data_IF_804236302926
#
_entry.id   IF_804236302926
#
_cell.length_a   1.000
_cell.length_b   1.000
_cell.length_c   1.000
_cell.angle_alpha   90.00
_cell.angle_beta   90.00
_cell.angle_gamma   90.00
#
_symmetry.space_group_name_H-M   'P 1'
#
loop_
_entity.id
_entity.type
_entity.pdbx_description
1 polymer ?
#
# COMPACT_ATOMS: atom_id res chain seq x y z
N UNK A 1 -0.63 8.89 -17.74
CA UNK A 1 0.34 8.39 -18.13
C UNK A 1 1.43 8.10 -17.13
N UNK A 2 1.79 9.49 -16.57
CA UNK A 2 2.91 9.22 -15.15
C UNK A 2 2.34 8.66 -14.10
N UNK A 3 0.70 8.33 -13.49
CA UNK A 3 0.81 7.64 -12.51
C UNK A 3 1.15 6.16 -12.52
N UNK A 4 0.37 5.36 -14.05
CA UNK A 4 0.78 4.57 -13.97
C UNK A 4 2.14 4.15 -14.02
N UNK A 5 2.92 4.80 -14.43
CA UNK A 5 4.64 4.32 -14.41
C UNK A 5 5.06 4.36 -12.55
N UNK A 6 4.14 5.48 -11.98
CA UNK A 6 4.43 5.28 -10.76
C UNK A 6 4.32 4.10 -10.01
N UNK A 7 3.28 3.31 -10.13
CA UNK A 7 2.60 1.88 -10.25
C UNK A 7 3.38 0.97 -10.13
N UNK A 8 4.00 1.02 -11.54
CA UNK A 8 5.07 -0.11 -11.91
C UNK A 8 6.49 -0.07 -11.34
N UNK A 9 6.65 0.94 -10.91
CA UNK A 9 7.79 1.39 -10.18
C UNK A 9 8.03 0.56 -8.85
N UNK A 10 7.09 1.24 -8.30
CA UNK A 10 6.60 0.62 -7.05
C UNK A 10 6.13 -0.51 -6.60
N UNK A 11 5.44 -1.19 -7.58
CA UNK A 11 4.95 -3.07 -8.22
C UNK A 11 6.83 -3.41 -7.61
N UNK A 12 7.36 -3.08 -8.95
CA UNK A 12 8.97 -3.79 -9.00
C UNK A 12 9.57 -3.57 -7.68
N UNK A 13 9.74 -2.34 -7.14
CA UNK A 13 10.11 -2.59 -5.75
C UNK A 13 9.65 -3.23 -4.83
N UNK A 14 8.72 -3.30 -4.62
CA UNK A 14 8.08 -4.21 -3.37
C UNK A 14 8.24 -5.83 -3.88
N UNK A 15 8.29 -6.36 -5.30
CA UNK A 15 8.60 -7.48 -5.97
C UNK A 15 10.27 -7.80 -5.45
N UNK A 16 10.85 -6.85 -6.00
CA UNK A 16 12.55 -7.10 -5.69
C UNK A 16 12.73 -7.22 -4.02
N UNK A 17 12.18 -6.37 -3.52
CA UNK A 17 12.36 -6.41 -1.79
C UNK A 17 12.00 -7.67 -1.59
N UNK A 18 10.51 -8.17 -1.69
CA UNK A 18 9.72 -9.55 -0.84
C UNK A 18 10.68 -10.72 -1.61
N UNK A 19 11.57 -10.82 -2.68
CA UNK A 19 12.17 -11.80 -3.21
C UNK A 19 10.79 -12.19 -4.06
N UNK A 20 9.86 -12.16 -4.63
CA UNK A 20 8.46 -12.69 -4.88
C UNK A 20 7.74 -11.96 -4.79
N UNK A 21 6.11 -12.12 -5.01
CA UNK A 21 5.03 -12.31 -4.32
C UNK A 21 3.60 -13.09 -4.56
N UNK A 22 4.13 -14.17 -5.54
CA UNK A 22 3.10 -15.08 -6.13
C UNK A 22 2.58 -15.70 -5.16
N UNK A 23 1.34 -15.69 -4.90
CA UNK A 23 0.27 -15.96 -3.91
C UNK A 23 0.38 -15.40 -2.24
N UNK A 24 1.36 -14.54 -2.14
CA UNK A 24 1.16 -13.88 -1.14
C UNK A 24 0.26 -13.17 -0.89
N UNK A 25 -0.23 -12.88 0.60
CA UNK A 25 -1.39 -12.21 0.73
C UNK A 25 -1.00 -10.85 1.10
N UNK A 26 -1.64 -9.97 0.08
CA UNK A 26 -1.30 -8.50 0.52
C UNK A 26 -2.50 -7.46 0.62
N UNK A 27 -2.26 -6.90 1.49
CA UNK A 27 -2.90 -5.35 1.79
C UNK A 27 -2.21 -4.29 1.25
N UNK A 28 -3.45 -3.37 0.47
CA UNK A 28 -3.27 -1.89 -0.23
C UNK A 28 -3.86 -1.10 0.89
N UNK A 29 -3.46 -0.65 2.03
CA UNK A 29 -3.86 0.89 2.57
C UNK A 29 -4.21 1.74 2.09
N UNK A 30 -5.55 2.11 1.73
CA UNK A 30 -5.32 3.64 0.96
C UNK A 30 -5.52 3.66 -0.57
N UNK A 31 -5.88 2.38 -1.17
CA UNK A 31 -6.17 1.86 -2.40
C UNK A 31 -5.94 2.92 -3.71
N UNK A 32 -7.30 3.94 -2.79
CA UNK A 32 -7.79 4.60 -4.01
C UNK A 32 -8.28 3.92 -5.37
N UNK A 33 -8.35 4.08 -6.47
CA UNK A 33 -8.43 3.84 -7.55
C UNK A 33 -7.99 2.72 -8.11
N UNK A 34 -7.09 2.09 -7.00
CA UNK A 34 -6.95 0.48 -7.12
C UNK A 34 -5.34 0.34 -8.01
N UNK A 35 -4.81 1.07 -8.70
CA UNK A 35 -3.36 1.01 -9.41
C UNK A 35 -2.38 0.23 -9.16
N UNK A 36 -1.77 0.70 -8.08
CA UNK A 36 -1.42 -0.09 -7.63
C UNK A 36 -1.33 -1.74 -7.01
N UNK A 37 -3.05 -1.87 -6.26
CA UNK A 37 -3.80 -2.50 -5.90
C UNK A 37 -3.73 -3.54 -7.40
N UNK A 38 -4.42 -3.51 -8.57
CA UNK A 38 -3.97 -4.39 -10.07
C UNK A 38 -3.19 -4.66 -10.45
N UNK A 39 -1.90 -3.98 -10.04
CA UNK A 39 -0.35 -4.39 -10.92
C UNK A 39 0.34 -5.33 -9.45
N UNK A 40 -0.45 -5.65 -8.36
CA UNK A 40 0.38 -6.04 -7.62
C UNK A 40 -0.64 -7.63 -7.49
N UNK A 41 -1.99 -7.52 -8.21
CA UNK A 41 -2.39 -8.50 -8.63
C UNK A 41 -2.40 -9.67 -9.66
N UNK A 42 -1.96 -8.83 -10.97
CA UNK A 42 -1.20 -9.19 -12.26
C UNK A 42 0.27 -9.99 -11.73
N UNK A 43 0.73 -9.21 -10.82
CA UNK A 43 2.12 -9.55 -10.58
C UNK A 43 2.21 -11.22 -10.09
N UNK A 44 0.74 -11.43 -9.24
CA UNK A 44 0.44 -13.01 -8.50
C UNK A 44 0.38 -12.86 -7.26
N UNK A 45 0.09 -11.38 -6.75
CA UNK A 45 -0.23 -11.70 -5.00
C UNK A 45 -1.86 -11.88 -4.92
N UNK A 46 -2.55 -12.02 -3.76
CA UNK A 46 -3.67 -12.14 -3.17
C UNK A 46 -3.83 -10.84 -2.65
N UNK A 47 -4.21 -9.76 -3.73
CA UNK A 47 -4.64 -8.15 -3.22
C UNK A 47 -5.82 -8.19 -2.37
N UNK A 48 -6.02 -6.98 -1.48
CA UNK A 48 -6.67 -6.73 -0.69
C UNK A 48 -6.40 -5.14 -0.77
N UNK A 49 -7.75 -4.33 -1.52
CA UNK A 49 -7.84 -3.02 -1.09
C UNK A 49 -8.62 -2.46 0.15
N UNK A 50 -8.20 -1.84 0.57
CA UNK A 50 -8.83 -1.64 2.04
C UNK A 50 -8.99 0.28 1.85
N UNK A 51 -9.90 0.97 1.78
CA UNK A 51 -10.02 2.68 2.51
C UNK A 51 -9.39 2.37 3.90
N UNK A 52 -8.87 3.90 4.06
CA UNK A 52 -7.84 3.73 5.69
C UNK A 52 -9.06 3.84 6.68
N UNK A 53 -10.38 4.03 6.34
CA UNK A 53 -11.13 4.52 7.26
C UNK A 53 -12.07 3.01 7.37
N UNK A 54 -11.69 1.72 7.11
CA UNK A 54 -11.95 0.77 7.46
C UNK A 54 -10.97 0.08 8.18
N UNK A 55 -9.48 0.64 8.25
CA UNK A 55 -8.53 -0.32 8.59
C UNK A 55 -8.71 -0.69 10.06
N UNK A 56 -9.57 -0.05 11.13
CA UNK A 56 -9.92 -0.68 12.25
C UNK A 56 -10.65 -1.72 12.42
N UNK A 57 -11.69 -1.67 12.20
CA UNK A 57 -12.68 -2.45 11.78
C UNK A 57 -12.05 -4.02 11.14
N UNK A 58 -10.93 -3.64 10.16
CA UNK A 58 -10.57 -4.91 9.50
C UNK A 58 -9.46 -5.42 10.39
N UNK A 59 -8.90 -4.87 11.20
CA UNK A 59 -7.30 -4.80 12.20
C UNK A 59 -8.49 -5.83 13.45
N UNK A 60 -9.63 -5.90 13.52
CA UNK A 60 -9.82 -6.24 14.71
C UNK A 60 -10.53 -7.99 14.07
N UNK A 61 -10.39 -8.28 12.74
CA UNK A 61 -11.18 -9.47 12.63
C UNK A 61 -9.50 -9.91 11.66
N UNK A 62 -8.99 -9.29 11.75
CA UNK A 62 -7.46 -9.83 10.62
C UNK A 62 -6.40 -9.61 11.31
N UNK A 63 -5.83 -10.37 12.46
CA UNK A 63 -4.81 -10.11 13.08
C UNK A 63 -3.57 -11.23 12.51
N UNK A 64 -2.26 -10.45 12.19
CA UNK A 64 -1.33 -11.14 11.76
C UNK A 64 -1.41 -12.28 10.26
N UNK A 65 -2.59 -11.32 9.64
CA UNK A 65 -3.00 -12.43 8.36
C UNK A 65 -2.20 -11.91 6.60
N UNK A 66 -1.57 -11.03 6.63
CA UNK A 66 -1.09 -10.30 5.36
C UNK A 66 0.40 -10.73 5.57
N UNK A 67 1.18 -11.34 4.77
CA UNK A 67 2.68 -11.36 4.12
C UNK A 67 3.07 -10.00 3.98
N UNK A 68 2.52 -9.02 3.27
CA UNK A 68 2.61 -7.93 3.02
C UNK A 68 1.84 -6.73 3.03
N UNK A 69 2.30 -5.53 3.64
CA UNK A 69 1.48 -4.99 3.67
C UNK A 69 1.74 -3.30 3.28
N UNK A 70 1.24 -2.80 2.24
CA UNK A 70 1.58 -1.49 1.48
C UNK A 70 0.32 -0.33 1.71
N UNK A 71 1.26 0.96 2.10
CA UNK A 71 0.61 2.35 2.65
C UNK A 71 1.12 3.16 1.78
N UNK A 72 0.35 3.37 0.56
CA UNK A 72 1.12 4.97 -0.16
C UNK A 72 0.74 6.05 -0.71
N UNK A 73 1.33 7.12 0.02
CA UNK A 73 0.18 8.42 -0.08
C UNK A 73 -0.69 8.82 0.62
N UNK A 74 -0.73 7.68 2.31
CA UNK A 74 -1.74 8.11 2.78
C UNK A 74 -1.60 9.19 4.02
N UNK A 75 -0.31 8.52 4.81
CA UNK A 75 -0.08 9.13 6.24
C UNK A 75 -0.26 9.94 5.84
N UNK A 76 0.38 11.68 5.00
CA UNK A 76 0.35 12.76 4.96
C UNK A 76 -0.63 13.34 5.12
N UNK A 77 -2.22 12.50 4.76
CA UNK A 77 -3.68 13.29 4.71
C UNK A 77 -4.12 12.84 6.05
N UNK A 78 -3.00 12.16 6.55
CA UNK A 78 -4.00 11.60 8.63
C UNK A 78 -3.95 12.31 9.37
N UNK A 79 -4.18 13.08 10.31
CA UNK A 79 -4.36 13.60 11.45
C UNK A 79 -3.25 12.44 12.57
N UNK A 80 -3.07 11.41 12.64
CA UNK A 80 -2.78 10.42 13.84
C UNK A 80 -2.11 9.35 12.80
N UNK A 81 -0.61 9.68 11.61
CA UNK A 81 -0.50 9.10 11.22
C UNK A 81 0.23 7.66 12.05
N UNK A 82 1.07 7.74 13.28
CA UNK A 82 1.29 6.57 14.26
C UNK A 82 0.22 5.40 14.50
N UNK A 83 -1.09 5.88 14.46
CA UNK A 83 -2.36 4.93 14.66
C UNK A 83 -2.70 4.18 13.08
N UNK A 84 -2.18 4.54 12.07
CA UNK A 84 -2.20 3.56 10.88
C UNK A 84 -1.43 2.74 11.06
N UNK A 85 0.07 3.56 11.20
CA UNK A 85 1.26 2.54 11.55
C UNK A 85 1.11 1.41 12.03
N UNK A 86 0.63 1.71 13.40
CA UNK A 86 -0.04 0.58 14.75
C UNK A 86 -0.33 -0.36 14.15
N UNK A 87 -1.62 0.40 13.29
CA UNK A 87 -2.59 -1.31 12.80
C UNK A 87 -2.31 -1.71 11.44
N UNK A 88 -1.28 -1.51 10.55
CA UNK A 88 -0.56 -2.09 9.96
C UNK A 88 0.19 -2.91 10.45
N UNK A 89 0.85 -2.85 11.59
CA UNK A 89 1.83 -3.48 12.29
C UNK A 89 1.28 -4.80 12.76
N UNK A 90 -0.12 -4.49 13.17
CA UNK A 90 -1.07 -5.55 13.92
C UNK A 90 -1.33 -6.43 12.67
N UNK A 91 -1.60 -5.86 11.22
CA UNK A 91 -2.31 -6.75 10.05
C UNK A 91 -1.54 -7.26 9.67
N UNK A 92 0.12 -7.52 9.81
CA UNK A 92 0.84 -7.90 8.92
C UNK A 92 1.65 -9.22 10.24
N UNK A 93 1.98 -10.77 9.34
CA UNK A 93 2.65 -11.83 9.57
C UNK A 93 4.11 -11.20 10.49
N UNK A 94 4.21 -11.86 11.74
CA UNK A 94 6.00 -11.92 11.91
C UNK A 94 6.51 -12.42 10.82
N UNK A 95 7.57 -11.49 10.54
CA UNK A 95 8.69 -11.84 9.10
C UNK A 95 7.99 -10.82 8.07
N UNK A 96 6.58 -10.71 7.89
CA UNK A 96 6.36 -9.89 6.77
C UNK A 96 6.75 -8.16 6.67
N UNK A 97 6.82 -8.26 5.40
CA UNK A 97 7.13 -6.63 4.57
C UNK A 97 5.94 -5.78 4.48
N UNK A 98 6.65 -4.73 5.36
CA UNK A 98 5.88 -3.57 5.46
C UNK A 98 6.54 -2.40 5.10
N UNK A 99 5.46 -1.44 3.49
CA UNK A 99 5.65 -0.40 2.79
C UNK A 99 5.33 0.69 3.22
N UNK A 100 5.70 1.55 3.48
CA UNK A 100 5.12 3.21 3.34
C UNK A 100 6.18 4.10 2.65
N UNK A 101 4.77 5.34 1.89
CA UNK A 101 5.80 6.11 1.04
C UNK A 101 4.58 7.13 1.19
N UNK A 102 5.29 8.34 1.39
CA UNK A 102 4.40 10.05 1.60
C UNK A 102 4.56 10.56 -0.08
N UNK A 103 3.53 11.71 -0.53
CA UNK A 103 3.89 12.16 -1.54
C UNK A 103 5.52 12.87 -1.25
N UNK A 104 6.09 12.75 -2.28
CA UNK A 104 7.45 13.59 -2.85
C UNK A 104 7.21 15.08 -2.98
N UNK A 105 6.75 16.03 -1.99
CA UNK A 105 6.85 17.43 -2.02
C UNK A 105 7.19 18.54 -2.63
N UNK A 106 7.74 17.57 -4.28
CA UNK A 106 8.31 18.79 -5.21
C UNK A 106 7.53 19.01 -6.42
N UNK A 107 7.75 20.32 -6.85
CA UNK A 107 6.91 20.95 -7.67
C UNK A 107 6.64 20.15 -9.32
N UNK A 108 7.35 19.06 -9.27
CA UNK A 108 7.33 18.29 -10.40
C UNK A 108 5.89 17.14 -10.29
N UNK A 109 5.56 16.89 -8.99
CA UNK A 109 4.81 16.17 -8.29
C UNK A 109 3.40 16.74 -8.34
N UNK A 110 3.25 17.79 -7.78
CA UNK A 110 2.25 18.81 -7.85
C UNK A 110 1.62 18.82 -9.21
N UNK A 111 2.16 19.20 -10.29
CA UNK A 111 1.42 19.25 -11.63
C UNK A 111 1.11 18.02 -12.24
N UNK A 112 1.94 16.40 -12.00
CA UNK A 112 1.45 15.66 -12.42
C UNK A 112 0.68 14.83 -11.55
N UNK A 113 0.06 14.58 -10.31
CA UNK A 113 -0.76 14.46 -9.43
C UNK A 113 -1.78 15.44 -9.42
N UNK A 114 -2.33 16.56 -9.95
CA UNK A 114 -3.35 17.16 -9.86
C UNK A 114 -3.94 17.61 -10.80
N UNK A 115 -3.48 16.53 -11.86
CA UNK A 115 -4.09 16.92 -13.37
C UNK A 115 -5.41 15.61 -13.27
N UNK A 116 -6.21 15.36 -13.09
CA UNK A 116 -7.16 14.56 -13.46
C UNK A 116 -8.03 15.48 -14.25
#
# INVERSE_FOLDING_TARGET
>A
MGIQISATIRTKYIIDTCQGIFKKKILDVGCGAGILSESLYYAGGIVTGLDISNILQHCIKNSEYYDIVVCMEVLEHIERPIEIVNLCSKLIKPGGNLFFSTINRTLKSFFTLNTY
#
